data_IF_100747899241
#
_entry.id   IF_100747899241
#
_cell.length_a   1.000
_cell.length_b   1.000
_cell.length_c   1.000
_cell.angle_alpha   90.00
_cell.angle_beta   90.00
_cell.angle_gamma   90.00
#
_symmetry.space_group_name_H-M   'P 1'
#
loop_
_entity.id
_entity.type
_entity.pdbx_description
1 polymer ?
#
# COMPACT_ATOMS: atom_id res chain seq x y z
N UNK A 1 22.08 -4.76 10.13
CA UNK A 1 20.71 -4.19 9.97
C UNK A 1 20.57 -3.60 8.53
N UNK A 2 19.26 -4.44 7.62
CA UNK A 2 18.32 -3.45 6.79
C UNK A 2 16.86 -3.00 7.03
N UNK A 3 16.91 -1.75 6.71
CA UNK A 3 15.28 -0.83 6.67
C UNK A 3 14.72 -1.13 5.58
N UNK A 4 13.33 -1.43 5.33
CA UNK A 4 12.52 -1.44 4.12
C UNK A 4 11.38 -1.64 3.93
N UNK A 5 10.83 -0.85 2.98
CA UNK A 5 9.13 -0.18 3.01
C UNK A 5 8.84 -1.72 3.13
N UNK A 6 8.13 -2.73 3.92
CA UNK A 6 7.56 -4.06 4.03
C UNK A 6 6.57 -4.62 2.59
N UNK A 7 6.10 -3.68 1.89
CA UNK A 7 5.27 -4.11 0.85
C UNK A 7 6.18 -4.41 -0.40
N UNK A 8 7.48 -3.66 -0.29
CA UNK A 8 8.67 -3.76 -1.38
C UNK A 8 9.27 -5.29 -0.98
N UNK A 9 9.19 -5.80 0.01
CA UNK A 9 9.58 -7.32 0.60
C UNK A 9 9.26 -8.41 0.00
N UNK A 10 9.95 -9.34 -1.09
CA UNK A 10 9.07 -10.75 -1.21
C UNK A 10 8.81 -11.73 0.25
N UNK A 11 7.34 -12.04 -0.20
CA UNK A 11 6.50 -13.01 0.41
C UNK A 11 7.55 -13.88 1.51
N UNK A 12 8.40 -14.73 0.41
CA UNK A 12 9.16 -15.76 0.93
C UNK A 12 10.38 -15.38 1.85
N UNK A 13 10.40 -15.54 3.12
CA UNK A 13 11.82 -14.78 3.95
C UNK A 13 12.61 -16.26 3.37
N UNK A 14 14.14 -14.91 3.60
CA UNK A 14 15.22 -15.78 3.22
C UNK A 14 16.18 -16.59 4.33
N UNK A 15 16.63 -17.65 4.04
CA UNK A 15 16.69 -18.87 5.17
C UNK A 15 17.82 -17.96 6.34
N UNK A 16 18.83 -16.96 5.69
CA UNK A 16 20.03 -15.88 6.19
C UNK A 16 19.16 -14.99 6.77
N UNK A 17 17.93 -14.56 6.91
CA UNK A 17 17.83 -13.36 7.59
C UNK A 17 16.70 -13.29 8.54
N UNK A 18 16.50 -12.23 9.18
CA UNK A 18 15.08 -12.56 10.18
C UNK A 18 14.54 -11.33 10.33
N UNK A 19 13.29 -11.18 10.04
CA UNK A 19 12.36 -9.91 10.21
C UNK A 19 12.15 -9.81 11.81
N UNK A 20 13.41 -8.85 12.29
CA UNK A 20 13.56 -8.91 13.56
C UNK A 20 12.33 -7.72 14.08
N UNK A 21 11.94 -6.71 13.77
CA UNK A 21 11.03 -5.52 13.88
C UNK A 21 10.03 -5.42 12.87
N UNK A 22 8.87 -4.81 12.74
CA UNK A 22 7.65 -4.17 12.61
C UNK A 22 7.25 -3.91 13.03
N UNK A 23 8.32 -2.23 13.31
CA UNK A 23 7.82 -0.87 13.86
C UNK A 23 5.94 -0.41 13.63
N UNK A 24 5.56 0.76 14.54
CA UNK A 24 3.95 0.98 14.56
C UNK A 24 3.91 1.85 12.98
N UNK A 25 2.81 1.43 12.62
CA UNK A 25 2.51 1.47 10.76
C UNK A 25 1.99 2.85 10.58
N UNK A 26 2.76 3.45 10.07
CA UNK A 26 1.93 4.71 9.28
C UNK A 26 0.93 4.72 8.60
N UNK A 27 0.03 5.51 8.86
CA UNK A 27 -1.14 5.61 7.70
C UNK A 27 -0.78 4.79 6.26
N UNK A 28 -2.41 3.21 6.28
CA UNK A 28 -1.77 2.52 4.76
C UNK A 28 -2.35 3.00 3.67
N UNK A 29 -3.03 3.80 4.00
CA UNK A 29 -3.85 4.18 2.29
C UNK A 29 -2.91 5.33 1.46
N UNK A 30 -3.80 4.83 0.03
CA UNK A 30 -3.19 5.97 -0.67
C UNK A 30 -3.84 7.05 -0.90
N UNK A 31 -2.97 7.84 -1.40
CA UNK A 31 -4.03 9.56 -1.46
C UNK A 31 -3.56 9.70 -3.38
N UNK A 32 -4.81 10.89 -3.45
CA UNK A 32 -4.43 11.48 -4.58
C UNK A 32 -3.39 12.99 -4.45
N UNK A 33 -2.80 13.20 -5.35
CA UNK A 33 -2.16 14.72 -5.39
C UNK A 33 -2.41 14.97 -7.12
N UNK A 34 -3.65 15.82 -7.52
CA UNK A 34 -3.95 16.56 -8.14
C UNK A 34 -4.15 17.87 -8.70
N UNK A 35 -3.94 18.37 -9.66
CA UNK A 35 -3.67 19.52 -10.28
C UNK A 35 -5.16 20.16 -9.70
N UNK A 36 -4.92 21.36 -9.60
CA UNK A 36 -5.77 22.19 -9.18
C UNK A 36 -6.74 22.20 -7.84
N UNK A 37 -6.22 21.43 -7.04
CA UNK A 37 -6.58 20.95 -5.86
C UNK A 37 -7.87 19.90 -5.88
N UNK A 38 -8.08 18.74 -6.64
CA UNK A 38 -9.06 18.17 -7.50
C UNK A 38 -9.23 17.23 -6.42
N UNK A 39 -10.29 16.57 -5.98
CA UNK A 39 -10.04 14.93 -5.40
C UNK A 39 -10.57 14.10 -7.10
N UNK A 40 -10.33 12.81 -6.69
CA UNK A 40 -10.74 11.40 -7.87
C UNK A 40 -11.61 11.65 -8.04
N UNK A 41 -12.62 11.88 -7.81
CA UNK A 41 -14.33 12.28 -8.50
C UNK A 41 -14.55 13.34 -9.19
N UNK A 42 -13.72 14.18 -8.53
CA UNK A 42 -14.18 16.02 -9.49
C UNK A 42 -13.07 15.88 -10.71
N UNK A 43 -12.00 15.19 -11.46
CA UNK A 43 -11.52 14.68 -12.45
C UNK A 43 -12.41 14.45 -13.25
N UNK A 44 -12.04 15.22 -14.60
CA UNK A 44 -12.89 15.22 -15.56
C UNK A 44 -12.50 14.13 -16.18
N UNK A 45 -14.07 13.17 -17.11
CA UNK A 45 -13.36 12.37 -17.79
C UNK A 45 -12.52 12.60 -19.34
N UNK A 46 -11.73 11.46 -19.32
CA UNK A 46 -10.35 11.01 -19.96
C UNK A 46 -8.94 11.60 -19.37
N UNK A 47 -9.34 12.46 -17.60
CA UNK A 47 -8.12 12.84 -17.31
C UNK A 47 -7.21 11.34 -16.96
N UNK A 48 -5.82 11.79 -17.09
CA UNK A 48 -5.36 10.60 -16.82
C UNK A 48 -4.21 10.79 -15.76
N UNK A 49 -4.30 9.73 -14.67
CA UNK A 49 -4.27 9.83 -13.13
C UNK A 49 -2.96 8.16 -13.20
N UNK A 50 -1.69 8.80 -13.00
CA UNK A 50 -0.48 8.48 -12.88
C UNK A 50 -0.21 7.54 -11.75
N UNK A 51 -0.30 6.05 -12.37
CA UNK A 51 0.42 5.21 -11.19
C UNK A 51 1.35 4.04 -11.84
N UNK A 52 2.54 3.57 -10.93
CA UNK A 52 2.48 2.33 -11.47
C UNK A 52 2.27 1.46 -11.53
N UNK A 53 1.57 0.96 -10.41
CA UNK A 53 1.11 0.11 -9.70
C UNK A 53 -0.42 -0.69 -10.29
N UNK A 54 -0.14 -2.24 -10.56
CA UNK A 54 -1.15 -2.70 -11.24
C UNK A 54 -2.69 -2.85 -10.53
N UNK A 55 -2.39 -3.00 -8.81
CA UNK A 55 -3.60 -3.44 -7.91
C UNK A 55 -3.92 -1.68 -8.24
N UNK A 56 -3.50 -0.68 -8.32
CA UNK A 56 -4.53 1.13 -8.34
C UNK A 56 -4.84 1.07 -9.67
N UNK A 57 -4.44 0.65 -10.75
CA UNK A 57 -4.93 0.57 -12.04
C UNK A 57 -6.24 -0.24 -12.07
N UNK A 58 -6.12 -1.49 -11.44
CA UNK A 58 -7.60 -2.54 -11.29
C UNK A 58 -8.55 -1.83 -10.70
N UNK A 59 -8.15 -1.27 -9.43
CA UNK A 59 -9.04 -0.86 -8.69
C UNK A 59 -9.44 1.11 -9.06
N UNK A 60 -8.80 1.73 -9.41
CA UNK A 60 -9.12 2.79 -10.02
C UNK A 60 -10.13 2.72 -11.52
N UNK A 61 -9.69 1.72 -12.27
CA UNK A 61 -10.73 0.80 -13.41
C UNK A 61 -12.15 0.94 -13.28
N UNK A 62 -12.12 0.19 -11.36
CA UNK A 62 -13.38 -0.79 -11.14
C UNK A 62 -14.29 0.76 -10.23
N UNK A 63 -13.84 1.90 -10.29
CA UNK A 63 -14.59 2.39 -9.37
C UNK A 63 -15.50 3.39 -10.76
N UNK A 64 -15.15 3.32 -12.04
CA UNK A 64 -15.73 3.57 -13.14
C UNK A 64 -15.95 4.81 -13.24
N UNK A 65 -15.08 6.30 -13.00
CA UNK A 65 -15.11 7.70 -13.04
C UNK A 65 -14.65 8.19 -14.40
N UNK A 66 -14.27 7.28 -15.32
CA UNK A 66 -14.11 7.69 -17.00
C UNK A 66 -12.83 8.29 -16.54
N UNK A 67 -11.85 8.09 -15.62
CA UNK A 67 -10.16 8.21 -15.74
C UNK A 67 -9.42 7.66 -16.39
N UNK A 68 -8.32 7.73 -16.77
CA UNK A 68 -7.40 6.86 -17.93
C UNK A 68 -6.02 6.58 -17.19
N UNK A 69 -5.60 5.38 -16.77
CA UNK A 69 -4.63 5.43 -15.34
C UNK A 69 -3.52 5.24 -16.94
N UNK A 70 -2.40 6.20 -15.85
CA UNK A 70 -0.97 6.14 -17.30
C UNK A 70 0.08 5.83 -16.01
N UNK A 71 0.78 4.60 -16.93
CA UNK A 71 2.07 4.28 -16.03
C UNK A 71 3.33 5.65 -15.93
N UNK A 72 3.65 5.40 -15.04
CA UNK A 72 4.65 6.08 -14.76
C UNK A 72 5.73 5.59 -13.60
N UNK A 73 6.75 6.14 -13.46
CA UNK A 73 7.88 5.40 -12.75
C UNK A 73 8.90 6.92 -12.34
N UNK A 74 9.74 6.53 -11.24
CA UNK A 74 10.35 7.32 -10.39
C UNK A 74 10.09 7.55 -8.72
N UNK A 75 11.00 8.20 -8.16
CA UNK A 75 10.80 8.01 -6.69
C UNK A 75 9.11 9.18 -6.66
N UNK A 76 8.79 9.40 -5.43
CA UNK A 76 7.61 10.44 -5.15
C UNK A 76 7.77 11.61 -5.50
N UNK A 77 8.93 12.62 -5.62
CA UNK A 77 8.85 13.87 -6.10
C UNK A 77 8.83 13.88 -7.40
N UNK A 78 9.28 13.23 -8.20
CA UNK A 78 9.70 12.96 -9.63
C UNK A 78 7.64 13.05 -9.68
N UNK A 79 6.94 11.70 -9.44
CA UNK A 79 5.71 11.36 -9.44
C UNK A 79 4.95 12.59 -9.28
N UNK A 80 4.78 13.42 -8.29
CA UNK A 80 4.17 15.10 -7.68
C UNK A 80 4.62 15.54 -8.74
N UNK A 81 5.96 15.65 -9.37
CA UNK A 81 6.60 17.00 -10.28
C UNK A 81 5.57 16.93 -11.93
N UNK A 82 5.47 15.30 -12.09
CA UNK A 82 3.95 15.17 -13.12
C UNK A 82 2.91 15.57 -13.09
N UNK A 83 2.18 16.05 -11.99
CA UNK A 83 0.88 16.78 -11.80
C UNK A 83 0.86 18.08 -12.52
N UNK A 84 0.15 17.99 -13.16
CA UNK A 84 -0.01 19.42 -14.28
C UNK A 84 1.46 19.77 -14.78
N UNK A 85 2.12 18.78 -15.45
CA UNK A 85 3.09 19.19 -16.48
C UNK A 85 2.73 19.15 -17.81
N UNK A 86 3.44 19.56 -18.66
CA UNK A 86 2.61 19.20 -20.21
C UNK A 86 3.40 17.79 -20.93
N UNK A 87 1.93 17.60 -21.28
CA UNK A 87 1.88 15.94 -21.39
C UNK A 87 2.98 15.69 -22.34
N UNK A 88 3.56 16.62 -23.09
CA UNK A 88 5.18 16.33 -23.44
C UNK A 88 6.06 15.84 -22.75
N UNK A 89 6.06 16.23 -21.44
CA UNK A 89 6.95 16.68 -20.01
C UNK A 89 6.74 15.19 -19.69
N UNK A 90 5.66 13.63 -20.61
CA UNK A 90 4.66 12.92 -19.11
C UNK A 90 4.09 13.64 -18.41
N UNK A 91 3.52 14.50 -18.59
CA UNK A 91 2.17 14.91 -17.45
C UNK A 91 1.41 14.09 -17.60
N UNK A 92 0.56 14.63 -16.18
CA UNK A 92 -0.43 14.03 -15.80
C UNK A 92 -1.17 14.88 -15.12
N UNK A 93 -3.18 14.80 -14.45
CA UNK A 93 -3.55 15.42 -13.94
C UNK A 93 -4.13 14.94 -12.26
N UNK A 94 -3.73 14.09 -12.05
CA UNK A 94 -3.36 13.42 -10.99
C UNK A 94 -2.12 11.80 -10.89
N UNK A 95 -1.86 11.94 -9.86
CA UNK A 95 -0.62 10.08 -9.30
C UNK A 95 -1.49 10.07 -8.29
N UNK A 96 -1.55 8.86 -7.78
CA UNK A 96 -2.13 7.97 -6.76
C UNK A 96 -0.44 7.59 -6.11
N UNK A 97 -0.20 8.01 -5.17
CA UNK A 97 0.68 7.51 -4.17
C UNK A 97 0.31 7.01 -2.99
N UNK A 98 1.15 6.46 -1.82
CA UNK A 98 1.17 6.13 -0.51
C UNK A 98 1.10 6.76 0.36
N UNK A 99 0.35 7.24 1.05
CA UNK A 99 0.30 8.32 2.10
C UNK A 99 1.38 7.72 2.67
N UNK A 100 2.08 7.54 3.57
CA UNK A 100 3.69 7.04 3.93
C UNK A 100 4.08 7.25 4.02
N UNK A 101 4.25 7.54 2.77
CA UNK A 101 5.48 8.32 1.77
C UNK A 101 5.95 9.32 1.88
N UNK A 102 4.51 9.87 1.83
CA UNK A 102 4.49 11.36 1.72
C UNK A 102 4.44 12.45 2.82
N UNK A 103 4.33 11.39 4.23
CA UNK A 103 4.25 11.84 5.62
C UNK A 103 5.89 11.49 5.56
N UNK A 104 6.35 10.54 5.62
CA UNK A 104 7.81 10.56 5.79
C UNK A 104 9.06 11.28 5.08
N UNK A 105 8.39 12.10 4.27
CA UNK A 105 9.09 12.94 3.37
C UNK A 105 8.74 14.72 3.93
N UNK A 106 7.65 14.51 4.59
CA UNK A 106 7.16 15.64 5.06
C UNK A 106 6.30 16.55 3.99
N UNK A 107 5.56 16.11 3.06
CA UNK A 107 5.25 16.30 1.98
C UNK A 107 3.24 16.32 1.75
N UNK A 108 2.95 15.90 3.05
CA UNK A 108 1.07 15.87 3.13
C UNK A 108 0.71 17.09 2.57
N UNK A 109 1.39 18.23 2.62
CA UNK A 109 0.47 19.41 2.04
C UNK A 109 0.52 19.08 0.61
N UNK A 110 0.66 18.61 -0.43
CA UNK A 110 0.70 17.87 -1.74
C UNK A 110 -0.90 17.28 -1.83
N UNK A 111 -1.22 16.66 -0.77
CA UNK A 111 -2.36 15.77 -0.96
C UNK A 111 -3.69 16.34 -1.06
N UNK A 112 -4.12 16.04 -2.27
CA UNK A 112 -5.64 16.70 -2.23
C UNK A 112 -6.80 15.53 -1.86
N UNK A 113 -6.82 14.36 -1.83
CA UNK A 113 -7.41 13.49 -1.22
C UNK A 113 -6.87 11.82 -0.05
N UNK A 114 -7.40 11.87 0.98
CA UNK A 114 -6.93 10.70 0.96
C UNK A 114 -7.96 9.43 0.97
N UNK A 115 -7.41 8.61 0.27
CA UNK A 115 -8.33 7.79 -0.33
C UNK A 115 -8.84 6.18 1.00
N UNK A 116 -10.36 6.62 0.84
CA UNK A 116 -11.35 5.11 1.86
C UNK A 116 -10.75 4.26 1.22
N UNK A 117 -10.10 3.29 2.56
CA UNK A 117 -10.20 1.53 2.08
C UNK A 117 -11.17 1.01 0.89
N UNK A 118 -12.29 1.63 1.50
CA UNK A 118 -13.55 0.82 0.53
C UNK A 118 -13.15 1.17 -0.89
N UNK A 119 -12.71 2.55 -1.14
CA UNK A 119 -12.67 2.99 -2.73
C UNK A 119 -11.53 2.03 -2.82
N UNK A 120 -10.27 2.28 -2.17
CA UNK A 120 -8.85 2.15 -2.84
C UNK A 120 -8.05 1.10 -1.93
N UNK A 121 -8.36 -0.33 -1.82
CA UNK A 121 -7.52 -1.00 -0.80
C UNK A 121 -6.05 -1.19 -0.69
N UNK A 122 -5.37 -0.63 0.12
CA UNK A 122 -3.70 -0.23 0.09
C UNK A 122 -2.87 -1.76 -0.33
N UNK A 123 -1.66 -1.67 -0.88
CA UNK A 123 -0.82 -3.09 -0.99
C UNK A 123 -0.56 -3.49 0.40
N UNK A 124 -0.32 -5.00 0.47
CA UNK A 124 -0.20 -5.54 1.55
C UNK A 124 1.18 -5.24 2.52
N UNK A 125 0.81 -4.81 3.60
CA UNK A 125 1.97 -4.24 4.19
C UNK A 125 2.25 -2.73 3.76
N UNK A 126 1.32 -1.96 3.34
CA UNK A 126 2.10 -0.77 2.64
C UNK A 126 1.68 -0.01 4.44
N UNK A 127 2.42 1.49 4.36
CA UNK A 127 2.91 1.93 5.47
C UNK A 127 3.67 1.36 6.97
N UNK A 128 3.80 0.11 6.57
CA UNK A 128 4.83 -0.53 7.62
C UNK A 128 6.28 -0.53 6.93
N UNK A 129 7.11 -0.46 7.90
CA UNK A 129 8.47 -0.92 7.68
C UNK A 129 9.10 -2.05 7.97
N UNK A 130 9.59 -3.10 7.62
CA UNK A 130 10.61 -3.96 7.87
C UNK A 130 12.07 -3.43 8.36
N UNK A 131 12.45 -4.26 9.70
CA UNK A 131 13.88 -4.30 10.34
C UNK A 131 14.56 -5.63 10.01
N UNK A 132 14.83 -5.43 9.52
CA UNK A 132 15.76 -7.20 8.99
C UNK A 132 17.49 -6.96 9.40
N UNK A 133 17.76 -8.50 9.92
CA UNK A 133 18.95 -8.72 10.51
C UNK A 133 19.35 -10.20 9.91
N UNK A 134 20.74 -10.10 10.22
CA UNK A 134 21.30 -11.45 10.08
C UNK A 134 20.43 -12.30 11.11
N UNK A 135 19.96 -14.09 10.92
CA UNK A 135 19.64 -14.93 11.96
C UNK A 135 20.35 -14.97 12.80
N UNK A 136 21.52 -14.99 12.74
CA UNK A 136 22.55 -15.57 13.46
C UNK A 136 23.39 -14.76 13.97
N UNK A 137 22.06 -13.36 14.37
CA UNK A 137 23.07 -11.81 14.64
C UNK A 137 21.82 -11.56 16.11
N UNK A 138 21.82 -11.87 17.17
CA UNK A 138 21.39 -12.05 18.20
C UNK A 138 21.23 -10.59 18.97
N UNK A 139 22.30 -10.18 18.81
CA UNK A 139 22.84 -8.90 19.51
C UNK A 139 21.51 -7.85 19.10
N UNK A 140 21.64 -7.87 17.41
CA UNK A 140 21.14 -6.67 17.06
C UNK A 140 19.48 -7.52 16.42
N UNK A 141 18.99 -8.57 16.77
CA UNK A 141 17.81 -8.64 16.74
C UNK A 141 16.85 -8.75 18.19
N UNK A 142 17.76 -8.56 19.02
CA UNK A 142 17.45 -8.63 20.51
C UNK A 142 17.34 -6.62 21.02
N UNK A 143 17.80 -6.19 20.27
CA UNK A 143 17.88 -3.99 19.77
C UNK A 143 16.62 -3.98 19.03
N UNK A 144 16.40 -4.56 18.38
CA UNK A 144 15.45 -4.31 17.13
C UNK A 144 13.81 -4.80 18.05
N UNK A 145 13.75 -5.77 18.82
CA UNK A 145 12.86 -5.92 19.51
C UNK A 145 11.94 -5.15 19.88
N UNK A 146 12.39 -3.96 20.77
CA UNK A 146 11.61 -2.87 21.27
C UNK A 146 11.17 -1.71 20.51
N UNK A 147 11.47 -1.83 18.76
CA UNK A 147 10.24 -1.84 18.13
C UNK A 147 9.71 -2.13 17.17
N UNK A 148 9.53 -3.45 17.86
CA UNK A 148 8.29 -4.25 16.92
C UNK A 148 7.07 -4.09 17.81
N UNK A 149 5.98 -3.46 16.31
CA UNK A 149 4.14 -3.32 17.39
C UNK A 149 3.89 -4.33 16.85
N UNK A 150 3.06 -5.11 18.21
CA UNK A 150 2.29 -6.48 17.76
C UNK A 150 1.35 -6.44 16.64
N UNK A 151 0.48 -5.25 17.13
CA UNK A 151 -0.97 -4.95 15.90
C UNK A 151 -0.70 -4.59 14.92
N UNK A 152 0.70 -4.32 14.35
CA UNK A 152 0.85 -3.62 13.01
C UNK A 152 1.75 -5.33 12.52
N UNK A 153 2.33 -6.00 13.21
CA UNK A 153 3.26 -7.28 13.32
C UNK A 153 1.82 -8.61 12.40
N UNK A 154 1.27 -8.64 13.15
CA UNK A 154 -0.28 -9.34 13.28
C UNK A 154 -1.25 -8.80 12.25
N UNK A 155 -1.55 -7.70 11.66
CA UNK A 155 -2.14 -6.94 10.62
C UNK A 155 -1.44 -7.08 9.46
N UNK A 156 -0.22 -7.03 8.92
CA UNK A 156 0.78 -7.16 8.21
C UNK A 156 0.76 -8.66 7.54
N UNK A 157 1.14 -9.50 9.10
CA UNK A 157 1.52 -10.75 8.54
C UNK A 157 -0.07 -11.59 7.95
N UNK A 158 -1.08 -11.08 8.71
CA UNK A 158 -2.22 -11.45 7.49
C UNK A 158 -2.42 -11.18 6.45
N UNK A 159 -2.18 -10.05 5.72
CA UNK A 159 -1.69 -9.57 4.35
C UNK A 159 -0.92 -10.38 3.89
N UNK A 160 0.34 -10.63 4.20
CA UNK A 160 1.09 -10.97 3.56
C UNK A 160 1.05 -12.47 3.58
N UNK A 161 0.23 -12.77 3.96
CA UNK A 161 -0.42 -14.78 3.95
C UNK A 161 -0.97 -15.17 3.21
N UNK A 162 -1.86 -13.77 3.26
CA UNK A 162 -3.08 -13.67 1.93
C UNK A 162 -2.07 -13.80 0.86
N UNK A 163 -1.51 -12.87 0.38
CA UNK A 163 -0.83 -12.54 -1.02
C UNK A 163 0.61 -13.99 -1.00
N UNK A 164 0.67 -14.49 -0.24
CA UNK A 164 1.82 -15.66 -0.56
C UNK A 164 0.94 -17.15 -0.85
N UNK A 165 -0.44 -17.10 0.16
CA UNK A 165 -1.61 -18.20 -0.05
C UNK A 165 -1.95 -17.92 -1.83
N UNK A 166 -2.19 -16.50 -2.37
CA UNK A 166 -2.59 -16.54 -3.85
C UNK A 166 -1.07 -16.79 -4.50
N UNK A 167 -0.25 -17.23 -4.41
CA UNK A 167 0.97 -17.21 -5.18
C UNK A 167 1.54 -16.06 -5.67
N UNK A 168 0.97 -14.83 -5.32
CA UNK A 168 0.91 -13.45 -6.08
C UNK A 168 2.18 -12.85 -5.42
N UNK A 169 2.94 -11.82 -6.49
CA UNK A 169 4.08 -10.97 -6.22
C UNK A 169 3.41 -9.92 -6.20
N UNK A 170 4.81 -8.83 -5.78
CA UNK A 170 4.39 -7.13 -5.37
C UNK A 170 3.51 -6.81 -6.62
N UNK A 171 3.84 -7.23 -7.81
CA UNK A 171 2.94 -6.69 -8.73
C UNK A 171 1.66 -7.01 -9.20
N UNK A 172 1.11 -8.06 -8.92
CA UNK A 172 -0.43 -8.27 -8.81
C UNK A 172 -1.48 -7.27 -8.16
N UNK A 173 -2.25 -7.60 -8.86
CA UNK A 173 -2.98 -6.18 -8.85
C UNK A 173 -3.98 -6.95 -7.41
N UNK A 174 -3.63 -7.30 -6.70
CA UNK A 174 -4.14 -7.47 -4.93
C UNK A 174 -3.88 -6.43 -4.24
N UNK A 175 -4.84 -6.20 -3.55
CA UNK A 175 -4.97 -5.42 -2.04
C UNK A 175 -5.47 -5.67 -0.81
N UNK A 176 -4.60 -5.62 0.22
CA UNK A 176 -5.17 -6.01 1.38
C UNK A 176 -5.32 -5.09 2.36
N UNK A 177 -6.08 -5.26 3.22
CA UNK A 177 -5.77 -4.51 5.11
C UNK A 177 -6.14 -4.91 6.07
N UNK A 178 -5.71 -5.73 6.98
CA UNK A 178 -5.97 -5.70 8.35
C UNK A 178 -5.75 -4.80 9.45
N UNK A 179 -6.79 -4.84 10.02
CA UNK A 179 -6.70 -4.26 11.57
C UNK A 179 -7.38 -5.09 12.22
N UNK A 180 -6.31 -4.87 13.73
CA UNK A 180 -6.65 -5.71 15.20
C UNK A 180 -8.31 -4.64 15.19
N UNK A 181 -8.97 -5.52 15.82
CA UNK A 181 -10.63 -4.90 16.34
C UNK A 181 -11.05 -5.67 17.60
N UNK A 182 -11.91 -5.08 17.91
CA UNK A 182 -12.42 -5.52 19.49
C UNK A 182 -13.44 -6.32 19.00
N UNK A 183 -13.35 -7.86 19.31
CA UNK A 183 -14.39 -8.86 19.35
C UNK A 183 -15.26 -8.93 20.31
N UNK A 184 -15.63 -10.00 20.32
CA UNK A 184 -16.50 -10.57 21.31
C UNK A 184 -16.15 -10.97 23.13
N UNK A 185 -14.92 -11.69 22.67
CA UNK A 185 -14.09 -12.59 23.01
C UNK A 185 -12.28 -12.21 23.32
N UNK A 186 -12.30 -11.23 22.78
CA UNK A 186 -10.78 -10.48 22.91
C UNK A 186 -10.29 -9.57 21.74
N UNK A 187 -9.10 -8.70 21.57
CA UNK A 187 -8.83 -8.70 19.89
C UNK A 187 -8.76 -9.71 18.90
N UNK A 188 -9.41 -9.36 17.56
CA UNK A 188 -9.66 -9.91 16.61
C UNK A 188 -8.76 -9.37 15.35
N UNK A 189 -8.27 -10.03 14.14
CA UNK A 189 -8.30 -9.77 13.13
C UNK A 189 -9.11 -9.29 12.26
N UNK A 190 -9.22 -8.15 11.39
CA UNK A 190 -10.11 -7.88 10.46
C UNK A 190 -9.41 -7.75 8.83
N UNK A 191 -9.75 -8.80 8.19
CA UNK A 191 -8.70 -8.94 6.92
C UNK A 191 -9.93 -8.10 5.85
N UNK A 192 -9.39 -7.31 4.74
CA UNK A 192 -10.56 -7.11 3.91
C UNK A 192 -9.64 -6.82 2.78
N UNK A 193 -10.09 -8.23 1.62
CA UNK A 193 -8.76 -8.06 0.56
C UNK A 193 -10.03 -7.42 -0.78
N UNK A 194 -9.11 -7.46 -1.67
CA UNK A 194 -9.69 -7.19 -3.53
C UNK A 194 -8.41 -7.83 -4.23
N UNK A 195 -9.09 -9.29 -4.85
CA UNK A 195 -8.39 -9.32 -6.16
C UNK A 195 -8.49 -8.63 -7.14
N UNK A 196 -8.02 -8.16 -8.63
CA UNK A 196 -8.77 -6.84 -9.26
C UNK A 196 -8.28 -8.07 -10.82
N UNK A 197 -8.11 -7.37 -11.56
CA UNK A 197 -7.49 -7.39 -13.19
C UNK A 197 -7.08 -6.11 -13.46
N UNK A 198 -6.23 -6.35 -14.85
CA UNK A 198 -6.15 -4.90 -14.97
C UNK A 198 -6.48 -4.76 -16.59
N UNK A 199 -7.42 -5.50 -16.67
CA UNK A 199 -7.81 -5.79 -18.26
C UNK A 199 -9.47 -5.10 -18.24
N UNK A 200 -9.69 -4.68 -16.87
CA UNK A 200 -10.90 -4.29 -15.96
C UNK A 200 -12.13 -5.34 -16.25
N UNK A 201 -11.67 -6.60 -15.91
CA UNK A 201 -12.83 -7.63 -15.57
C UNK A 201 -13.47 -7.13 -14.08
N UNK A 202 -14.17 -7.74 -13.51
CA UNK A 202 -14.78 -7.14 -12.25
C UNK A 202 -13.88 -8.06 -11.23
N UNK A 203 -13.26 -7.41 -10.25
CA UNK A 203 -12.69 -7.41 -9.27
C UNK A 203 -13.98 -8.47 -7.83
N UNK A 204 -12.95 -9.18 -7.27
CA UNK A 204 -13.22 -10.09 -6.38
C UNK A 204 -13.24 -9.22 -5.10
N UNK A 205 -13.96 -8.89 -3.91
CA UNK A 205 -13.53 -8.39 -2.91
C UNK A 205 -14.21 -9.04 -1.40
N UNK A 206 -13.40 -9.47 -1.02
CA UNK A 206 -13.96 -10.42 0.71
C UNK A 206 -13.04 -9.47 2.08
N UNK A 207 -14.01 -9.64 2.47
CA UNK A 207 -13.48 -9.92 4.04
C UNK A 207 -13.58 -10.81 5.14
N UNK A 208 -12.82 -11.29 6.14
CA UNK A 208 -12.64 -12.23 7.09
C UNK A 208 -12.25 -11.49 8.40
N UNK A 209 -13.06 -11.94 9.75
CA UNK A 209 -12.57 -11.65 11.35
C UNK A 209 -12.04 -12.82 11.36
N UNK A 210 -11.19 -13.20 12.10
CA UNK A 210 -10.59 -14.41 13.10
C UNK A 210 -9.27 -14.12 14.31
N UNK A 211 -9.03 -14.94 14.92
CA UNK A 211 -8.04 -14.77 15.87
C UNK A 211 -6.95 -14.17 15.68
N UNK A 212 -5.77 -13.64 16.31
CA UNK A 212 -4.61 -12.90 16.33
C UNK A 212 -3.90 -14.50 16.29
N UNK A 213 -4.55 -15.76 16.90
CA UNK A 213 -3.07 -16.69 16.95
C UNK A 213 -3.46 -17.32 15.60
#
# INVERSE_FOLDING_TARGET
LAVHSLKDLPTESHPGLLLAAVPPRQDPRDVVVARDGLTLGELPAGAGVGTGSPRRVSQLSALGLGVEPVQIRGNVDTRVGLVGAPAADGGVDAVLLAYAGLLRLSRAEVVTEVLDPLQMLPAPGQGALACECRIEDDATAQLLAVLDDPDTRDAVTAERTLLATLEAGCSAPVGALAEVVMGDEGDELWLRAVVGDISGAPSIRRSATGSRD
#
